data_IF_046021860560
#
_entry.id   IF_046021860560
#
_cell.length_a   1.000
_cell.length_b   1.000
_cell.length_c   1.000
_cell.angle_alpha   90.00
_cell.angle_beta   90.00
_cell.angle_gamma   90.00
#
_symmetry.space_group_name_H-M   'P 1'
#
loop_
_entity.id
_entity.type
_entity.pdbx_description
1 polymer ?
#
# COMPACT_ATOMS: atom_id res chain seq x y z
N UNK A 1 28.04 -6.90 21.94
CA UNK A 1 26.80 -5.95 21.30
C UNK A 1 25.43 -6.61 21.76
N UNK A 2 25.24 -6.40 22.72
CA UNK A 2 23.77 -6.75 23.86
C UNK A 2 22.50 -6.70 22.75
N UNK A 3 22.20 -7.92 21.97
CA UNK A 3 21.14 -7.76 21.51
C UNK A 3 19.55 -7.35 21.33
N UNK A 4 19.55 -5.76 21.56
CA UNK A 4 18.58 -5.41 22.06
C UNK A 4 16.95 -6.13 21.56
N UNK A 5 16.40 -6.39 21.90
CA UNK A 5 15.39 -7.42 22.24
C UNK A 5 13.87 -6.71 22.55
N UNK A 6 13.16 -6.21 21.75
CA UNK A 6 11.31 -5.61 21.90
C UNK A 6 10.35 -6.19 22.41
N UNK A 7 9.41 -5.67 23.07
CA UNK A 7 8.25 -6.64 23.16
C UNK A 7 7.31 -6.21 21.97
N UNK A 8 7.24 -5.24 21.48
CA UNK A 8 7.08 -4.69 20.33
C UNK A 8 7.25 -4.82 18.91
N UNK A 9 7.14 -5.34 17.92
CA UNK A 9 7.47 -5.19 16.16
C UNK A 9 8.10 -3.71 16.10
N UNK A 10 7.06 -2.70 16.11
CA UNK A 10 7.01 -1.44 15.97
C UNK A 10 8.23 -0.79 16.87
N UNK A 11 8.54 -0.71 17.83
CA UNK A 11 9.37 -0.81 19.09
C UNK A 11 10.80 -0.87 18.43
N UNK A 12 11.44 -2.84 17.94
CA UNK A 12 11.88 -2.63 17.17
C UNK A 12 11.99 -2.43 15.91
N UNK A 13 11.24 -1.84 14.66
CA UNK A 13 11.64 -1.03 13.85
C UNK A 13 12.12 0.45 13.99
N UNK A 14 10.83 1.24 15.24
CA UNK A 14 11.82 2.61 15.02
C UNK A 14 12.99 3.15 16.01
N UNK A 15 13.60 1.52 16.84
CA UNK A 15 15.18 1.47 16.76
C UNK A 15 16.09 1.42 15.71
N UNK A 16 16.11 0.64 14.64
CA UNK A 16 16.40 0.39 14.02
C UNK A 16 16.47 2.41 12.89
N UNK A 17 15.84 2.62 12.84
CA UNK A 17 15.52 3.56 12.34
C UNK A 17 16.23 4.54 12.47
N UNK A 18 15.78 5.05 14.76
CA UNK A 18 16.50 5.90 15.13
C UNK A 18 17.97 5.16 15.22
N UNK A 19 18.71 4.19 14.54
CA UNK A 19 19.89 3.48 14.73
C UNK A 19 20.41 4.04 13.21
N UNK A 20 19.78 4.51 12.14
CA UNK A 20 20.12 5.19 10.94
C UNK A 20 19.91 4.11 9.26
N UNK A 21 19.04 3.15 10.23
CA UNK A 21 18.68 1.97 8.69
C UNK A 21 17.71 2.65 8.49
N UNK A 22 17.34 2.91 7.12
CA UNK A 22 16.10 3.13 6.80
C UNK A 22 15.12 2.15 6.74
N UNK A 23 13.75 2.46 7.27
CA UNK A 23 12.63 1.78 7.24
C UNK A 23 12.20 0.79 6.88
N UNK A 24 12.83 0.52 5.77
CA UNK A 24 12.86 -0.64 4.17
C UNK A 24 13.95 -1.54 4.27
N UNK A 25 15.14 -1.25 5.10
CA UNK A 25 16.22 -2.17 5.21
C UNK A 25 16.26 -2.66 6.90
N UNK A 26 15.02 -1.72 8.08
CA UNK A 26 14.99 -2.84 8.73
C UNK A 26 14.42 -3.77 8.95
N UNK A 27 15.31 -5.02 9.11
CA UNK A 27 14.80 -6.02 9.05
C UNK A 27 13.94 -6.63 10.47
N UNK A 28 13.25 -6.69 10.89
CA UNK A 28 12.69 -7.35 12.06
C UNK A 28 12.58 -8.78 12.40
N UNK A 29 13.50 -9.33 13.22
CA UNK A 29 13.85 -10.53 13.70
C UNK A 29 12.48 -11.13 14.91
N UNK A 30 12.13 -12.29 15.06
CA UNK A 30 11.42 -12.49 15.81
C UNK A 30 11.90 -13.65 16.84
N UNK A 31 11.66 -13.57 18.12
CA UNK A 31 12.57 -14.47 18.80
C UNK A 31 11.29 -15.19 19.66
N UNK A 32 11.39 -16.11 19.59
CA UNK A 32 10.35 -17.08 20.68
C UNK A 32 10.87 -17.93 21.54
N UNK A 33 10.83 -17.41 22.84
CA UNK A 33 11.05 -18.28 24.14
C UNK A 33 9.60 -18.63 25.06
N UNK A 34 9.85 -19.84 24.64
CA UNK A 34 8.46 -20.48 25.41
C UNK A 34 7.37 -19.64 24.80
N UNK A 35 6.06 -18.73 26.03
CA UNK A 35 5.63 -17.85 25.63
C UNK A 35 5.82 -16.32 25.73
N UNK A 36 6.96 -16.05 25.55
CA UNK A 36 7.33 -14.87 25.39
C UNK A 36 7.79 -14.65 23.66
N UNK A 37 7.07 -14.03 23.03
CA UNK A 37 7.54 -13.08 21.42
C UNK A 37 8.68 -11.70 22.25
N UNK A 38 9.47 -12.21 21.66
CA UNK A 38 10.96 -10.82 21.55
C UNK A 38 11.08 -10.54 20.10
N UNK A 39 10.92 -8.93 19.67
CA UNK A 39 11.09 -8.66 18.78
C UNK A 39 12.74 -7.90 18.34
N UNK A 40 13.59 -8.34 17.60
CA UNK A 40 14.64 -7.84 17.63
C UNK A 40 14.76 -6.88 15.90
N UNK A 41 15.56 -6.09 15.54
CA UNK A 41 15.81 -5.49 14.33
C UNK A 41 17.52 -5.99 14.20
N UNK A 42 17.76 -6.13 12.85
CA UNK A 42 18.72 -6.10 11.89
C UNK A 42 18.68 -5.04 10.77
N UNK A 43 20.03 -4.68 10.48
CA UNK A 43 19.92 -3.81 9.51
C UNK A 43 20.25 -5.07 8.43
N UNK A 44 19.57 -4.92 7.27
CA UNK A 44 20.05 -5.28 5.93
C UNK A 44 20.75 -4.49 5.42
N UNK A 45 22.35 -5.10 5.24
CA UNK A 45 23.16 -3.75 4.73
C UNK A 45 22.98 -3.97 3.13
N UNK A 46 22.10 -3.00 2.71
CA UNK A 46 22.46 -2.13 1.04
C UNK A 46 23.52 -2.17 0.65
N UNK A 47 24.24 -2.40 -0.50
CA UNK A 47 25.22 -1.89 -0.89
C UNK A 47 25.79 -0.42 -0.59
N UNK A 48 27.05 0.02 0.15
CA UNK A 48 27.45 1.56 0.40
C UNK A 48 27.38 2.64 -0.51
N UNK A 49 27.06 3.81 -0.23
CA UNK A 49 26.04 5.29 -1.22
C UNK A 49 27.28 5.46 -2.03
N UNK A 50 27.24 5.45 -3.39
CA UNK A 50 28.00 6.41 -4.06
C UNK A 50 27.02 7.81 -4.51
N UNK A 51 27.46 8.54 -4.52
CA UNK A 51 26.81 10.32 -4.37
C UNK A 51 26.37 10.89 -5.57
N UNK A 52 25.38 11.62 -5.28
CA UNK A 52 24.66 12.87 -5.88
C UNK A 52 23.89 12.21 -7.36
N UNK A 53 23.32 12.51 -7.60
CA UNK A 53 22.40 13.72 -8.36
C UNK A 53 20.45 13.35 -8.60
N UNK A 54 19.80 14.38 -8.18
CA UNK A 54 18.37 14.21 -8.61
C UNK A 54 18.19 13.26 -10.37
N UNK A 55 17.17 12.88 -10.60
CA UNK A 55 16.69 12.61 -11.68
C UNK A 55 16.07 11.05 -12.06
N UNK A 56 14.70 10.98 -11.65
CA UNK A 56 13.72 10.40 -12.81
C UNK A 56 14.13 9.03 -13.24
N UNK A 57 13.06 7.71 -12.89
CA UNK A 57 12.40 7.16 -13.82
C UNK A 57 13.46 6.08 -14.14
N UNK A 58 12.74 4.66 -13.81
CA UNK A 58 12.68 3.40 -14.83
C UNK A 58 13.73 2.20 -14.30
N UNK A 59 12.84 1.19 -14.42
CA UNK A 59 12.86 -0.40 -14.62
C UNK A 59 14.06 -1.15 -14.16
N UNK A 60 14.00 -2.32 -14.02
CA UNK A 60 13.54 -3.72 -14.70
C UNK A 60 14.07 -5.06 -14.14
N UNK A 61 14.20 -6.48 -14.02
CA UNK A 61 13.33 -6.98 -15.40
C UNK A 61 12.04 -8.16 -14.67
N UNK A 62 10.91 -8.34 -15.98
CA UNK A 62 10.94 -9.66 -16.77
C UNK A 62 10.32 -10.85 -16.15
N UNK A 63 9.02 -11.10 -15.74
CA UNK A 63 8.31 -12.72 -16.48
C UNK A 63 7.70 -12.11 -17.41
N UNK A 64 7.07 -13.37 -18.25
CA UNK A 64 6.61 -13.09 -19.49
C UNK A 64 5.32 -12.38 -19.94
N UNK A 65 5.02 -11.59 -21.12
CA UNK A 65 4.48 -10.44 -21.43
C UNK A 65 3.21 -11.17 -21.74
N UNK A 66 2.76 -11.22 -21.09
CA UNK A 66 0.73 -10.72 -21.25
C UNK A 66 0.67 -9.27 -21.71
N UNK A 67 0.07 -9.43 -23.18
CA UNK A 67 -0.26 -7.75 -23.66
C UNK A 67 -0.61 -6.79 -22.37
N UNK A 68 0.40 -5.71 -22.49
CA UNK A 68 0.42 -4.91 -21.89
C UNK A 68 -0.65 -4.15 -22.32
N UNK A 69 -1.83 -4.38 -21.93
CA UNK A 69 -3.20 -3.16 -21.56
C UNK A 69 -2.74 -1.86 -21.08
N UNK A 70 -2.48 -0.70 -22.13
CA UNK A 70 -2.44 0.35 -21.10
C UNK A 70 -3.01 0.93 -20.29
N UNK A 71 -2.38 0.84 -19.09
CA UNK A 71 -3.45 1.05 -17.86
C UNK A 71 -3.30 2.58 -18.19
N UNK A 72 -4.78 2.67 -18.00
CA UNK A 72 -5.23 4.04 -18.29
C UNK A 72 -4.83 4.62 -16.85
N UNK A 73 -4.10 5.97 -16.66
CA UNK A 73 -4.07 7.10 -15.98
C UNK A 73 -5.15 8.22 -16.26
N UNK A 74 -6.04 8.42 -15.12
CA UNK A 74 -6.96 9.36 -15.41
C UNK A 74 -7.06 10.22 -13.88
N UNK A 75 -6.78 11.41 -14.09
CA UNK A 75 -7.17 12.45 -12.93
C UNK A 75 -5.74 12.23 -11.83
N UNK A 76 -5.05 12.15 -12.39
CA UNK A 76 -3.45 11.90 -11.46
C UNK A 76 -3.44 10.26 -10.93
N UNK A 77 -4.56 9.50 -10.92
CA UNK A 77 -4.90 8.05 -10.90
C UNK A 77 -4.47 7.09 -11.59
N UNK A 78 -4.36 6.21 -11.37
CA UNK A 78 -3.82 5.08 -12.13
C UNK A 78 -4.35 3.87 -11.71
N UNK A 79 -5.37 3.39 -12.96
CA UNK A 79 -5.87 2.06 -13.01
C UNK A 79 -5.52 0.82 -12.12
N UNK A 80 -5.85 0.20 -11.22
CA UNK A 80 -5.03 -1.02 -10.64
C UNK A 80 -4.82 -1.96 -11.39
N UNK A 81 -3.73 -2.82 -11.89
CA UNK A 81 -3.43 -4.18 -12.39
C UNK A 81 -4.54 -5.40 -12.70
N UNK A 82 -5.17 -5.45 -13.43
CA UNK A 82 -6.08 -6.76 -13.26
C UNK A 82 -5.44 -7.93 -12.78
N UNK A 83 -6.59 -8.59 -11.96
CA UNK A 83 -6.06 -9.89 -11.51
C UNK A 83 -5.65 -9.90 -10.32
N UNK A 84 -5.83 -8.59 -9.65
CA UNK A 84 -5.62 -8.03 -8.10
C UNK A 84 -6.99 -7.95 -7.33
N UNK A 85 -7.23 -8.03 -5.87
CA UNK A 85 -8.61 -7.94 -5.35
C UNK A 85 -8.74 -6.24 -5.49
N UNK A 86 -7.54 -5.60 -5.44
CA UNK A 86 -7.84 -4.05 -5.95
C UNK A 86 -8.18 -3.79 -6.97
N UNK A 87 -8.13 -4.25 -8.06
CA UNK A 87 -8.87 -4.67 -9.27
C UNK A 87 -10.40 -5.08 -9.24
N UNK A 88 -10.72 -6.12 -8.22
CA UNK A 88 -12.04 -6.63 -7.75
C UNK A 88 -13.06 -5.29 -7.61
N UNK A 89 -12.52 -4.60 -6.48
CA UNK A 89 -12.84 -3.64 -5.93
C UNK A 89 -13.21 -2.52 -6.74
N UNK A 90 -12.51 -2.43 -8.28
CA UNK A 90 -12.65 -0.93 -8.82
C UNK A 90 -13.28 -1.91 -9.74
N UNK A 91 -13.78 -3.21 -10.54
CA UNK A 91 -14.48 -3.55 -11.15
C UNK A 91 -16.00 -3.34 -10.84
N UNK A 92 -16.27 -4.06 -9.05
CA UNK A 92 -17.35 -3.49 -8.81
C UNK A 92 -18.33 -2.26 -8.50
N UNK A 93 -16.80 -1.11 -8.59
CA UNK A 93 -17.20 0.24 -8.39
C UNK A 93 -17.84 0.79 -9.67
N UNK A 94 -17.12 0.41 -10.81
CA UNK A 94 -17.47 0.43 -12.38
C UNK A 94 -18.70 0.45 -12.41
N UNK A 95 -19.40 -0.82 -12.11
CA UNK A 95 -20.78 -2.25 -12.09
C UNK A 95 -21.58 -0.96 -11.09
N UNK A 96 -20.95 0.13 -10.25
CA UNK A 96 -22.09 0.26 -9.15
C UNK A 96 -21.31 1.70 -9.04
N UNK A 97 -21.57 3.00 -10.08
CA UNK A 97 -21.09 4.06 -9.74
C UNK A 97 -21.43 4.95 -9.06
N UNK A 98 -22.98 4.89 -8.67
CA UNK A 98 -23.65 5.58 -7.82
C UNK A 98 -23.54 4.68 -6.27
N UNK A 99 -22.25 3.80 -6.14
CA UNK A 99 -22.12 2.93 -4.56
C UNK A 99 -21.80 4.12 -3.43
N UNK A 100 -22.22 3.99 -2.51
CA UNK A 100 -21.68 4.76 -1.51
C UNK A 100 -20.34 3.97 -0.82
N UNK A 101 -19.64 4.72 -0.03
CA UNK A 101 -18.59 3.50 0.84
C UNK A 101 -18.94 2.83 2.00
N UNK A 102 -20.23 2.88 2.34
CA UNK A 102 -21.30 2.02 3.13
C UNK A 102 -21.45 1.05 2.39
N UNK A 103 -21.56 0.70 1.08
CA UNK A 103 -22.31 -0.35 0.28
C UNK A 103 -21.11 -1.12 -0.27
N UNK A 104 -19.62 0.16 -0.57
CA UNK A 104 -18.78 -0.89 -1.19
C UNK A 104 -17.82 -1.78 0.42
N UNK A 105 -18.10 -0.78 1.11
CA UNK A 105 -17.61 -2.40 2.46
C UNK A 105 -18.73 -3.35 2.65
N UNK A 106 -20.07 -3.21 2.56
CA UNK A 106 -20.69 -4.17 2.26
C UNK A 106 -20.44 -5.72 1.72
N UNK A 107 -19.98 -5.19 0.57
CA UNK A 107 -19.61 -5.90 -0.45
C UNK A 107 -18.24 -6.29 -0.48
N UNK A 108 -17.73 -5.83 0.09
CA UNK A 108 -16.03 -5.89 0.85
C UNK A 108 -16.53 -7.36 2.39
N UNK A 109 -16.86 -7.52 2.44
CA UNK A 109 -17.52 -8.37 3.51
C UNK A 109 -18.52 -9.88 2.90
N UNK A 110 -18.74 -9.71 1.90
CA UNK A 110 -19.75 -11.00 0.87
C UNK A 110 -18.40 -11.19 0.43
N UNK A 111 -17.30 -10.41 -0.15
CA UNK A 111 -16.35 -11.11 -1.35
C UNK A 111 -15.03 -11.18 -0.91
N UNK A 112 -14.83 -10.99 0.93
CA UNK A 112 -13.88 -11.76 1.59
C UNK A 112 -12.93 -10.53 1.33
N UNK A 113 -13.05 -9.10 1.08
CA UNK A 113 -11.99 -8.33 1.00
C UNK A 113 -12.00 -7.26 2.09
N UNK A 114 -10.55 -6.54 2.33
CA UNK A 114 -10.23 -5.92 3.71
C UNK A 114 -10.89 -4.49 3.00
N UNK A 115 -11.67 -4.22 4.06
CA UNK A 115 -12.66 -2.73 4.17
C UNK A 115 -11.79 -1.65 4.35
N UNK A 116 -10.40 -1.76 4.76
CA UNK A 116 -9.78 -0.56 5.11
C UNK A 116 -9.16 -0.37 3.23
N UNK A 117 -8.33 -1.73 2.59
CA UNK A 117 -8.32 -1.73 1.08
C UNK A 117 -9.07 -0.68 0.43
N UNK A 118 -10.53 -1.37 1.02
CA UNK A 118 -11.80 -1.11 -0.01
C UNK A 118 -12.22 0.62 -0.19
N UNK A 119 -12.06 0.75 1.21
CA UNK A 119 -11.80 2.59 1.75
C UNK A 119 -10.98 3.30 0.82
N UNK A 120 -9.42 3.04 0.92
CA UNK A 120 -8.63 3.35 -0.26
C UNK A 120 -9.02 3.36 -1.59
N UNK A 121 -9.21 2.20 -2.20
CA UNK A 121 -10.00 1.97 -3.76
C UNK A 121 -10.62 2.87 -4.15
N UNK A 122 -11.81 2.94 -3.53
CA UNK A 122 -12.71 3.81 -3.28
C UNK A 122 -12.48 5.39 -3.69
N UNK A 123 -11.65 6.15 -2.69
CA UNK A 123 -11.62 7.46 -3.11
C UNK A 123 -10.66 7.46 -4.31
N UNK A 124 -9.87 6.34 -4.66
CA UNK A 124 -8.87 6.22 -5.33
C UNK A 124 -9.68 6.43 -6.63
N UNK A 125 -10.74 5.16 -6.65
CA UNK A 125 -11.43 5.23 -8.13
C UNK A 125 -12.34 6.67 -8.42
N UNK A 126 -13.25 7.17 -7.06
CA UNK A 126 -13.94 8.46 -7.53
C UNK A 126 -12.57 9.32 -7.62
N UNK A 127 -11.58 9.66 -7.19
CA UNK A 127 -10.65 10.94 -7.97
C UNK A 127 -10.82 10.04 -9.45
N UNK A 128 -9.78 8.84 -9.45
CA UNK A 128 -9.95 8.45 -10.92
C UNK A 128 -11.20 8.55 -12.01
N UNK A 129 -11.94 9.07 -11.66
CA UNK A 129 -13.26 9.06 -12.77
C UNK A 129 -13.89 10.66 -12.50
N UNK A 130 -13.23 11.39 -11.20
CA UNK A 130 -13.71 12.86 -11.31
C UNK A 130 -14.55 13.32 -10.59
N UNK A 131 -15.06 11.99 -9.63
CA UNK A 131 -16.57 12.08 -8.37
C UNK A 131 -15.61 12.76 -7.59
N UNK A 132 -15.56 14.09 -7.68
CA UNK A 132 -15.81 15.22 -6.08
C UNK A 132 -16.51 14.92 -5.78
N UNK A 133 -16.76 15.39 -4.32
CA UNK A 133 -17.95 15.89 -3.58
C UNK A 133 -18.47 16.99 -4.61
N UNK A 134 -19.47 17.00 -5.58
CA UNK A 134 -20.71 18.06 -5.55
C UNK A 134 -20.59 18.72 -4.69
N UNK A 135 -20.19 19.80 -4.21
CA UNK A 135 -20.96 20.86 -3.20
C UNK A 135 -21.94 21.17 -4.25
N UNK A 136 -22.89 20.89 -3.44
CA UNK A 136 -24.30 21.49 -3.93
C UNK A 136 -24.00 23.01 -3.61
N UNK A 137 -23.65 23.84 -4.66
CA UNK A 137 -23.83 24.69 -4.52
C UNK A 137 -25.01 25.27 -5.06
N UNK A 138 -26.06 25.05 -4.03
CA UNK A 138 -27.30 25.49 -3.78
C UNK A 138 -27.32 26.65 -2.54
N UNK A 139 -26.65 27.49 -2.94
CA UNK A 139 -26.86 28.64 -2.20
C UNK A 139 -28.22 29.79 -2.91
N UNK A 140 -29.41 29.61 -3.02
CA UNK A 140 -29.87 30.41 -3.50
C UNK A 140 -30.56 31.37 -2.46
#
# INVERSE_FOLDING_TARGET
MEAKTYTKRENARRAGVAAGVPAELVEITVHKNGDEVRFGWKAMEAPAPAAAEPVVTTSKPKKAAAPKVERIEQNGVKRPKDGGLCAAVWVWLDANPTATIKDAKAAATDHGWNENNVACEFYAWRKFNGISRQTSGEAR
#
